data_IF_982306654831
#
_entry.id   IF_982306654831
#
_cell.length_a   1.000
_cell.length_b   1.000
_cell.length_c   1.000
_cell.angle_alpha   90.00
_cell.angle_beta   90.00
_cell.angle_gamma   90.00
#
_symmetry.space_group_name_H-M   'P 1'
#
loop_
_entity.id
_entity.type
_entity.pdbx_description
1 polymer ?
#
# COMPACT_ATOMS: atom_id res chain seq x y z
N UNK A 1 13.31 4.16 -6.79
CA UNK A 1 12.18 4.92 -7.40
C UNK A 1 11.19 3.65 -7.30
N UNK A 2 9.65 4.62 -6.36
CA UNK A 2 9.21 2.93 -5.91
C UNK A 2 8.16 2.69 -6.76
N UNK A 3 7.38 1.65 -6.67
CA UNK A 3 6.69 1.13 -8.01
C UNK A 3 5.19 1.31 -7.22
N UNK A 4 4.15 1.17 -8.15
CA UNK A 4 2.85 1.03 -7.62
C UNK A 4 2.78 -0.20 -7.50
N UNK A 5 2.16 -0.85 -6.60
CA UNK A 5 1.74 -2.27 -5.79
C UNK A 5 0.45 -2.65 -6.46
N UNK A 6 -0.54 -2.25 -7.99
CA UNK A 6 -1.22 -2.33 -8.41
C UNK A 6 -1.22 -2.40 -9.93
N UNK A 7 -0.25 -1.25 -10.62
CA UNK A 7 -0.13 -1.64 -11.92
C UNK A 7 1.93 -1.27 -12.31
N UNK A 8 2.71 -1.63 -11.29
CA UNK A 8 4.11 -1.45 -11.47
C UNK A 8 4.64 -0.14 -11.96
N UNK A 9 3.60 1.12 -12.42
CA UNK A 9 4.14 2.19 -12.83
C UNK A 9 5.10 3.25 -11.73
N UNK A 10 5.57 3.43 -12.36
CA UNK A 10 6.74 4.23 -11.54
C UNK A 10 6.24 5.03 -11.37
N UNK A 11 6.76 5.40 -9.52
CA UNK A 11 5.93 6.72 -8.59
C UNK A 11 6.86 7.16 -7.86
N UNK A 12 7.40 8.45 -8.27
CA UNK A 12 8.76 9.81 -7.79
C UNK A 12 8.35 10.15 -6.97
N UNK A 13 7.24 10.51 -6.68
CA UNK A 13 6.92 11.21 -5.62
C UNK A 13 6.26 10.63 -4.43
N UNK A 14 6.33 9.50 -4.10
CA UNK A 14 6.19 8.66 -3.00
C UNK A 14 6.80 9.10 -1.74
N UNK A 15 6.54 9.06 -1.04
CA UNK A 15 7.12 9.76 0.75
C UNK A 15 6.46 8.80 1.51
N UNK A 16 6.95 7.48 2.15
CA UNK A 16 6.70 6.69 3.10
C UNK A 16 6.38 7.27 4.64
N UNK A 17 5.58 6.95 4.92
CA UNK A 17 5.08 7.28 6.38
C UNK A 17 5.12 5.88 7.42
N UNK A 18 5.70 5.90 8.11
CA UNK A 18 5.95 4.83 9.11
C UNK A 18 5.39 4.69 10.18
N UNK A 19 4.95 4.04 10.89
CA UNK A 19 4.20 3.93 11.98
C UNK A 19 5.06 3.86 13.36
N UNK A 20 5.91 2.68 13.05
CA UNK A 20 7.49 2.78 14.14
C UNK A 20 8.28 2.84 13.67
N UNK A 21 9.89 2.66 13.97
CA UNK A 21 11.05 2.69 13.88
C UNK A 21 11.41 1.14 13.87
N UNK A 22 11.20 0.44 12.21
CA UNK A 22 11.98 -0.58 12.24
C UNK A 22 10.91 -2.03 12.68
N UNK A 23 11.24 -3.09 12.96
CA UNK A 23 10.30 -4.23 12.66
C UNK A 23 9.45 -4.71 14.02
N UNK A 24 9.65 -3.62 15.24
CA UNK A 24 9.18 -4.44 16.34
C UNK A 24 7.54 -4.18 16.03
N UNK A 25 7.08 -3.58 15.44
CA UNK A 25 5.63 -3.53 15.29
C UNK A 25 5.06 -4.36 14.21
N UNK A 26 3.74 -5.02 13.89
CA UNK A 26 3.47 -5.97 13.18
C UNK A 26 3.03 -5.95 11.68
N UNK A 27 3.77 -4.26 11.41
CA UNK A 27 3.85 -3.99 9.64
C UNK A 27 4.98 -4.61 9.59
N UNK A 28 5.73 -4.71 10.31
CA UNK A 28 7.38 -5.04 10.09
C UNK A 28 8.33 -4.26 9.31
N UNK A 29 8.02 -2.79 10.02
CA UNK A 29 8.90 -1.40 9.46
C UNK A 29 8.27 -1.49 7.62
N UNK A 30 6.94 -1.76 7.35
CA UNK A 30 6.60 -1.59 5.93
C UNK A 30 5.27 -0.37 6.63
N UNK A 31 5.33 0.57 5.18
CA UNK A 31 5.35 1.82 5.44
C UNK A 31 3.11 1.59 5.86
N UNK A 32 2.77 2.71 6.32
CA UNK A 32 1.10 2.66 6.27
C UNK A 32 0.23 2.42 5.36
N UNK A 33 0.89 3.13 4.43
CA UNK A 33 0.39 3.58 2.78
C UNK A 33 1.02 2.93 1.99
N UNK A 34 0.81 1.49 1.38
CA UNK A 34 1.55 1.45 0.08
C UNK A 34 1.55 2.53 -1.59
N UNK A 35 3.06 2.32 -2.18
CA UNK A 35 2.61 2.98 -3.01
C UNK A 35 1.76 2.80 -4.17
N UNK A 36 0.87 3.81 -4.55
CA UNK A 36 -0.07 3.49 -5.81
C UNK A 36 0.56 5.16 -6.05
N UNK A 37 -0.13 5.28 -7.74
CA UNK A 37 0.15 5.57 -8.93
C UNK A 37 -0.73 6.83 -9.15
N UNK A 38 -2.20 6.23 -8.75
CA UNK A 38 -3.21 6.89 -9.04
C UNK A 38 -4.58 6.57 -7.79
N UNK A 39 -5.68 7.13 -8.00
CA UNK A 39 -6.76 7.29 -7.32
C UNK A 39 -7.42 5.97 -7.57
N UNK A 40 -7.45 5.54 -8.76
CA UNK A 40 -8.03 3.95 -9.11
C UNK A 40 -7.36 3.42 -8.70
N UNK A 41 -5.94 3.16 -8.76
CA UNK A 41 -5.10 2.22 -7.97
C UNK A 41 -5.15 2.23 -6.50
N UNK A 42 -5.20 3.22 -5.47
CA UNK A 42 -5.47 3.15 -4.26
C UNK A 42 -6.86 2.33 -4.37
N UNK A 43 -8.58 2.65 -5.12
CA UNK A 43 -9.62 2.26 -4.85
C UNK A 43 -9.55 1.12 -4.78
N UNK A 44 -8.73 0.28 -6.16
CA UNK A 44 -8.92 -1.09 -6.33
C UNK A 44 -7.74 -1.84 -5.48
N UNK A 45 -7.07 -1.20 -4.52
CA UNK A 45 -5.68 -1.86 -3.17
C UNK A 45 -7.12 -2.19 -2.13
N UNK A 46 -7.89 -1.28 -1.66
CA UNK A 46 -8.80 -1.35 -1.20
C UNK A 46 -10.10 -1.89 -1.11
N UNK A 47 -10.67 -2.20 -2.31
CA UNK A 47 -11.59 -2.91 -2.70
C UNK A 47 -11.96 -4.17 -2.18
N UNK A 48 -11.14 -4.84 -1.71
CA UNK A 48 -11.15 -6.44 -0.59
C UNK A 48 -11.13 -6.05 0.46
N UNK A 49 -10.53 -5.05 0.69
CA UNK A 49 -10.32 -4.98 2.36
C UNK A 49 -12.27 -4.77 3.24
N UNK A 50 -12.23 -5.98 4.19
CA UNK A 50 -13.52 -5.90 5.14
C UNK A 50 -14.61 -7.20 4.55
N UNK A 51 -14.26 -8.00 3.52
CA UNK A 51 -15.35 -8.48 2.54
C UNK A 51 -14.46 -9.93 2.83
N UNK A 52 -15.67 -11.01 3.35
CA UNK A 52 -14.96 -12.15 3.50
C UNK A 52 -14.79 -13.12 2.51
N UNK A 53 -13.93 -13.95 3.19
CA UNK A 53 -12.91 -15.26 2.12
C UNK A 53 -14.06 -15.15 0.45
N UNK A 54 -15.00 -15.54 1.05
CA UNK A 54 -16.14 -16.12 -0.26
C UNK A 54 -16.80 -14.87 -1.16
N UNK A 55 -16.28 -13.51 -0.78
CA UNK A 55 -16.86 -12.28 -1.64
C UNK A 55 -15.65 -11.52 -2.44
N UNK A 56 -14.46 -11.77 -2.20
CA UNK A 56 -13.05 -11.09 -2.33
C UNK A 56 -12.92 -11.62 -3.91
#
# INVERSE_FOLDING_TARGET
MDKCVICEKDVPDYKPIYCCSGEQCSCRGLPIQPPTCSYECELRLVAGIGKPYNER
#
